data_IF_488464314917
#
_entry.id   IF_488464314917
#
_cell.length_a   1.000
_cell.length_b   1.000
_cell.length_c   1.000
_cell.angle_alpha   90.00
_cell.angle_beta   90.00
_cell.angle_gamma   90.00
#
_symmetry.space_group_name_H-M   'P 1'
#
loop_
_entity.id
_entity.type
_entity.pdbx_description
1 polymer ?
#
# COMPACT_ATOMS: atom_id res chain seq x y z
N UNK A 1 9.94 9.04 -18.42
CA UNK A 1 10.33 7.57 -17.63
C UNK A 1 9.33 6.88 -18.87
N UNK A 2 9.62 5.94 -19.03
CA UNK A 2 9.33 5.45 -20.50
C UNK A 2 8.71 4.11 -19.99
N UNK A 3 8.47 3.42 -18.73
CA UNK A 3 7.32 2.36 -18.11
C UNK A 3 7.35 2.75 -16.78
N UNK A 4 6.56 1.57 -16.45
CA UNK A 4 6.08 1.65 -14.74
C UNK A 4 6.43 0.63 -14.27
N UNK A 5 6.85 0.23 -12.89
CA UNK A 5 6.78 -0.95 -12.40
C UNK A 5 6.07 -2.29 -12.59
N UNK A 6 5.01 -1.70 -12.74
CA UNK A 6 4.19 -2.69 -12.82
C UNK A 6 3.91 -3.63 -14.21
N UNK A 7 4.51 -3.10 -15.51
CA UNK A 7 4.87 -3.70 -16.46
C UNK A 7 5.78 -4.44 -16.34
N UNK A 8 7.22 -3.90 -15.82
CA UNK A 8 8.06 -4.27 -15.68
C UNK A 8 8.19 -5.98 -14.57
N UNK A 9 7.34 -5.69 -13.42
CA UNK A 9 6.72 -6.84 -12.76
C UNK A 9 6.00 -7.83 -13.59
N UNK A 10 5.54 -8.25 -14.48
CA UNK A 10 4.47 -8.16 -15.54
C UNK A 10 5.72 -9.29 -16.60
N UNK A 11 6.52 -7.88 -17.14
CA UNK A 11 7.45 -9.09 -18.01
C UNK A 11 8.33 -9.89 -17.76
N UNK A 12 8.96 -10.61 -19.34
CA UNK A 12 9.68 -11.46 -19.29
C UNK A 12 10.82 -11.32 -18.94
N UNK A 13 11.22 -9.98 -17.98
CA UNK A 13 12.43 -8.98 -17.95
C UNK A 13 12.96 -9.76 -16.60
N UNK A 14 14.16 -10.17 -16.67
CA UNK A 14 14.75 -10.86 -15.40
C UNK A 14 14.86 -9.50 -14.59
N UNK A 15 14.08 -9.64 -13.42
CA UNK A 15 14.31 -9.13 -11.95
C UNK A 15 15.55 -9.63 -10.97
N UNK A 16 16.11 -9.21 -10.82
CA UNK A 16 17.30 -9.56 -9.76
C UNK A 16 16.78 -9.32 -8.58
N UNK A 17 17.61 -10.08 -7.31
CA UNK A 17 17.75 -9.18 -6.16
C UNK A 17 18.18 -7.98 -5.98
N UNK A 18 19.24 -7.64 -6.81
CA UNK A 18 19.57 -6.39 -6.53
C UNK A 18 18.79 -5.12 -7.35
N UNK A 19 18.15 -5.44 -8.10
CA UNK A 19 17.08 -4.82 -8.89
C UNK A 19 16.02 -3.99 -7.83
N UNK A 20 15.73 -5.30 -7.12
CA UNK A 20 14.40 -5.16 -6.01
C UNK A 20 14.87 -4.21 -5.26
N UNK A 21 16.09 -4.15 -4.69
CA UNK A 21 16.77 -4.38 -3.37
C UNK A 21 17.14 -2.18 -4.09
N UNK A 22 17.29 -1.73 -4.95
CA UNK A 22 18.04 -0.77 -5.65
C UNK A 22 16.09 -0.02 -6.20
N UNK A 23 15.25 -0.55 -6.74
CA UNK A 23 13.78 0.13 -6.27
C UNK A 23 13.22 0.49 -5.18
N UNK A 24 13.56 -0.33 -4.17
CA UNK A 24 12.85 -0.67 -3.11
C UNK A 24 13.34 0.52 -2.17
N UNK A 25 14.97 0.76 -2.43
CA UNK A 25 15.82 2.02 -1.54
C UNK A 25 15.15 3.37 -2.71
N UNK A 26 15.06 3.38 -3.77
CA UNK A 26 14.82 4.64 -4.86
C UNK A 26 13.08 5.18 -4.23
N UNK A 27 12.50 4.04 -3.73
CA UNK A 27 10.67 4.35 -3.31
C UNK A 27 11.15 4.75 -1.88
N UNK A 28 11.71 4.64 -1.10
CA UNK A 28 12.07 4.81 0.14
C UNK A 28 12.67 6.25 0.51
N UNK A 29 13.50 6.17 -0.16
CA UNK A 29 14.72 7.91 -0.39
C UNK A 29 13.15 8.96 -1.32
N UNK A 30 12.43 8.43 -2.25
CA UNK A 30 11.25 9.72 -2.52
C UNK A 30 10.43 9.75 -1.85
N UNK A 31 9.86 8.93 -0.55
CA UNK A 31 9.23 8.71 0.24
C UNK A 31 9.42 9.78 1.29
N UNK A 32 10.31 9.34 1.87
CA UNK A 32 11.33 9.86 3.32
C UNK A 32 10.97 11.61 2.86
N UNK A 33 11.49 12.12 1.30
CA UNK A 33 10.70 13.21 1.53
C UNK A 33 9.49 13.59 1.17
N UNK A 34 8.75 13.03 0.51
CA UNK A 34 7.16 13.21 0.64
C UNK A 34 6.81 13.28 1.90
N UNK A 35 7.03 12.22 3.19
CA UNK A 35 6.15 12.20 3.94
C UNK A 35 7.28 13.73 5.17
N UNK A 36 8.42 13.84 4.93
CA UNK A 36 9.18 14.97 5.40
C UNK A 36 8.22 16.41 5.26
N UNK A 37 7.98 16.73 4.01
CA UNK A 37 6.89 17.39 3.72
C UNK A 37 5.29 17.35 4.00
N UNK A 38 5.11 16.26 5.23
CA UNK A 38 3.56 16.31 5.94
C UNK A 38 2.55 15.88 5.05
N UNK A 39 3.11 15.20 3.85
CA UNK A 39 2.59 14.54 2.58
C UNK A 39 2.22 13.32 2.88
N UNK A 40 1.02 12.64 2.80
CA UNK A 40 0.50 11.10 2.65
C UNK A 40 0.41 10.68 1.18
N UNK A 41 0.76 9.82 0.46
CA UNK A 41 0.34 9.91 -1.29
C UNK A 41 -0.48 8.75 -1.51
N UNK A 42 -0.89 7.75 -0.16
CA UNK A 42 -2.36 7.18 -0.06
C UNK A 42 -2.70 6.42 -1.54
N UNK A 43 -1.85 6.21 -2.48
CA UNK A 43 -2.02 5.44 -3.78
C UNK A 43 -0.42 4.93 -4.05
N UNK A 44 0.04 4.65 -3.17
CA UNK A 44 1.49 3.81 -3.89
C UNK A 44 0.71 2.58 -4.27
N UNK A 45 1.00 2.31 -5.36
CA UNK A 45 0.92 0.88 -6.28
C UNK A 45 2.21 0.70 -7.19
N UNK A 46 2.22 -0.11 -7.86
CA UNK A 46 3.56 -0.01 -9.62
C UNK A 46 2.93 0.33 -10.32
N UNK A 47 2.07 0.70 -10.35
CA UNK A 47 1.28 1.43 -11.87
C UNK A 47 2.11 2.98 -11.64
N UNK A 48 1.83 3.40 -10.23
CA UNK A 48 2.06 4.76 -10.02
C UNK A 48 3.49 5.02 -9.98
N UNK A 49 4.64 4.08 -10.20
CA UNK A 49 6.05 3.77 -9.93
C UNK A 49 6.64 4.10 -11.44
N UNK A 50 7.58 5.13 -11.69
CA UNK A 50 7.52 5.13 -12.96
C UNK A 50 9.34 4.82 -13.54
N UNK A 51 9.52 4.10 -14.15
CA UNK A 51 10.93 3.64 -14.22
C UNK A 51 11.57 4.24 -15.48
N UNK A 52 12.70 4.12 -15.97
CA UNK A 52 13.63 4.63 -17.13
C UNK A 52 14.42 3.38 -17.70
N UNK A 53 14.94 3.66 -18.56
CA UNK A 53 15.77 2.17 -18.95
C UNK A 53 17.34 2.44 -18.22
N UNK A 54 17.55 3.03 -17.21
CA UNK A 54 18.63 3.21 -16.54
C UNK A 54 18.04 2.81 -14.77
N UNK A 55 16.89 1.98 -14.68
CA UNK A 55 16.50 2.01 -13.03
C UNK A 55 15.92 3.08 -12.76
N UNK A 56 15.85 4.14 -12.68
CA UNK A 56 15.39 5.42 -12.03
C UNK A 56 14.28 5.22 -12.09
N UNK A 57 13.87 5.52 -10.71
CA UNK A 57 12.31 5.45 -9.93
C UNK A 57 11.98 6.51 -9.40
N UNK A 58 10.88 6.95 -9.69
CA UNK A 58 10.04 8.18 -9.36
C UNK A 58 8.75 7.75 -9.45
N UNK A 59 8.10 8.21 -8.03
CA UNK A 59 6.61 8.38 -7.61
C UNK A 59 6.14 9.49 -8.34
N UNK A 60 4.89 9.13 -8.70
CA UNK A 60 3.78 9.42 -9.31
C UNK A 60 2.16 9.64 -8.83
N UNK A 61 1.25 10.67 -9.30
CA UNK A 61 0.46 10.17 -8.98
C UNK A 61 -0.34 10.89 -7.71
N UNK A 62 -0.43 12.30 -7.24
CA UNK A 62 -0.52 12.56 -6.08
C UNK A 62 -1.96 13.14 -5.99
N UNK A 63 -2.92 12.45 -7.14
CA UNK A 63 -4.09 13.22 -6.91
C UNK A 63 -4.97 13.21 -5.94
N UNK A 64 -5.02 11.73 -5.37
CA UNK A 64 -4.97 11.13 -3.90
C UNK A 64 -4.32 11.60 -2.49
N UNK A 65 -3.36 12.54 -2.51
CA UNK A 65 -2.29 12.78 -2.06
C UNK A 65 -3.15 13.91 -0.66
N UNK A 66 -2.86 13.70 0.46
CA UNK A 66 -3.17 14.67 1.24
C UNK A 66 -2.05 15.24 2.41
N UNK A 67 -2.41 16.37 3.33
CA UNK A 67 -1.65 16.88 3.87
C UNK A 67 -2.06 15.68 5.10
N UNK A 68 -1.04 15.57 6.52
CA UNK A 68 -1.53 14.58 7.44
C UNK A 68 -2.24 15.20 8.84
N UNK A 69 -2.40 16.59 8.49
CA UNK A 69 -3.76 17.38 9.42
C UNK A 69 -4.93 17.16 8.56
N UNK A 70 -5.01 16.49 7.38
CA UNK A 70 -6.54 17.10 7.29
C UNK A 70 -7.74 15.40 7.59
N UNK A 71 -7.94 15.33 8.49
CA UNK A 71 -9.34 14.40 8.97
C UNK A 71 -10.36 14.27 8.18
N UNK A 72 -10.15 14.14 6.96
CA UNK A 72 -11.61 14.37 6.32
C UNK A 72 -12.22 12.89 6.23
N UNK A 73 -13.25 12.38 6.74
CA UNK A 73 -14.12 11.19 6.01
C UNK A 73 -14.42 10.81 4.63
N UNK A 74 -13.94 9.63 4.48
CA UNK A 74 -13.47 9.34 3.06
C UNK A 74 -14.31 8.55 2.65
N UNK A 75 -15.26 8.69 1.69
CA UNK A 75 -16.18 7.75 0.97
C UNK A 75 -15.34 6.95 0.37
N UNK A 76 -16.04 5.83 0.38
CA UNK A 76 -15.25 4.62 -0.31
C UNK A 76 -15.06 4.44 -2.31
N UNK A 77 -14.06 5.12 -2.11
CA UNK A 77 -13.61 4.97 -3.47
C UNK A 77 -12.69 3.84 -4.15
N UNK A 78 -13.59 3.15 -5.38
CA UNK A 78 -14.23 2.27 -5.85
C UNK A 78 -12.35 2.49 -7.14
N UNK A 79 -11.59 2.02 -6.16
CA UNK A 79 -9.97 1.35 -6.79
C UNK A 79 -9.34 0.62 -5.79
N UNK A 80 -8.35 -0.16 -6.71
CA UNK A 80 -7.08 -1.02 -6.30
C UNK A 80 -7.11 -0.97 -4.72
N UNK A 81 -7.56 -2.16 -4.26
CA UNK A 81 -7.52 -2.08 -2.42
C UNK A 81 -6.46 -2.62 -2.36
N UNK A 82 -5.47 -3.27 -3.63
CA UNK A 82 -4.31 -4.62 -3.08
C UNK A 82 -3.08 -3.98 -2.22
N UNK A 83 -2.84 -2.74 -2.04
CA UNK A 83 -2.19 -1.93 -1.53
C UNK A 83 -2.38 -1.16 -0.42
N UNK A 84 -3.89 -1.28 0.23
CA UNK A 84 -4.26 -0.30 1.37
C UNK A 84 -3.94 -0.57 1.76
N UNK A 85 -3.62 0.06 2.87
CA UNK A 85 -3.58 -0.37 4.70
C UNK A 85 -4.38 -0.65 5.15
N UNK A 86 -4.61 -1.42 6.50
CA UNK A 86 -5.84 -2.65 7.19
C UNK A 86 -6.95 -0.89 8.04
N UNK A 87 -6.19 0.07 8.00
CA UNK A 87 -7.14 0.89 8.88
C UNK A 87 -7.25 2.06 8.37
N UNK A 88 -7.02 1.85 6.45
CA UNK A 88 -8.18 2.41 5.06
C UNK A 88 -8.53 1.66 4.71
N UNK A 89 -8.77 0.28 5.29
CA UNK A 89 -9.75 -0.55 4.87
C UNK A 89 -10.93 -0.18 5.95
N UNK A 90 -10.96 -0.23 6.76
CA UNK A 90 -11.48 -0.40 8.20
C UNK A 90 -12.21 1.01 8.61
N UNK A 91 -12.14 1.86 7.59
CA UNK A 91 -12.58 3.71 7.50
C UNK A 91 -11.81 4.33 9.25
N UNK A 92 -10.65 3.99 9.11
CA UNK A 92 -10.53 4.65 11.00
C UNK A 92 -10.08 6.07 10.18
N UNK A 93 -10.54 7.13 11.25
CA UNK A 93 -10.43 8.12 11.18
C UNK A 93 -8.98 8.96 11.24
N UNK A 94 -8.16 8.11 12.19
CA UNK A 94 -6.77 7.77 12.16
C UNK A 94 -5.76 7.01 11.68
N UNK A 95 -5.46 7.46 10.69
CA UNK A 95 -4.50 7.47 9.56
C UNK A 95 -2.89 8.09 9.45
N UNK A 96 -1.92 7.61 9.56
CA UNK A 96 -0.70 8.66 9.32
C UNK A 96 0.08 8.17 8.03
N UNK A 97 1.51 8.48 7.70
CA UNK A 97 2.22 8.39 6.93
C UNK A 97 2.60 6.58 6.67
N UNK A 98 2.34 6.12 7.81
CA UNK A 98 2.74 4.43 8.01
C UNK A 98 1.36 3.96 7.05
N UNK A 99 0.11 4.59 6.39
CA UNK A 99 -0.13 4.04 5.73
C UNK A 99 0.52 3.52 3.88
N UNK A 100 1.39 4.14 3.84
CA UNK A 100 2.07 4.52 2.33
C UNK A 100 3.20 3.11 2.84
N UNK A 101 3.69 3.10 3.73
CA UNK A 101 4.79 1.81 4.25
C UNK A 101 3.95 0.69 4.07
N UNK A 102 3.35 0.44 4.40
CA UNK A 102 2.34 -0.58 3.97
C UNK A 102 2.21 -1.02 2.35
N UNK A 103 1.99 -0.13 1.95
CA UNK A 103 1.55 -0.19 0.30
C UNK A 103 3.15 -0.48 -0.08
N UNK A 104 4.27 0.32 0.52
CA UNK A 104 5.48 -0.24 0.45
C UNK A 104 5.72 -2.03 0.30
N UNK A 105 5.57 -2.27 1.50
CA UNK A 105 5.99 -3.88 2.16
C UNK A 105 4.73 -4.47 0.68
N UNK A 106 3.37 -4.40 0.15
CA UNK A 106 3.13 -4.92 -0.79
C UNK A 106 3.63 -4.74 -1.82
N UNK A 107 4.20 -3.97 -2.58
CA UNK A 107 5.08 -3.66 -3.76
C UNK A 107 6.36 -4.25 -4.06
N UNK A 108 6.77 -4.35 -2.55
CA UNK A 108 8.25 -5.01 -2.39
C UNK A 108 8.66 -6.74 -2.23
N UNK A 109 6.45 -7.30 -2.18
CA UNK A 109 6.47 -8.70 -1.71
C UNK A 109 6.11 -8.76 -3.31
N UNK A 110 5.20 -7.85 -3.89
CA UNK A 110 5.25 -8.05 -5.43
C UNK A 110 6.22 -7.96 -6.52
N UNK A 111 7.51 -7.45 -6.03
CA UNK A 111 8.60 -7.61 -6.94
C UNK A 111 8.99 -8.95 -6.91
N UNK A 112 9.22 -9.07 -5.76
CA UNK A 112 9.79 -10.20 -5.31
C UNK A 112 9.79 -11.46 -5.88
N UNK A 113 8.27 -11.99 -5.93
CA UNK A 113 7.24 -12.82 -5.95
C UNK A 113 6.63 -12.83 -7.33
N UNK A 114 6.40 -11.32 -8.44
CA UNK A 114 6.04 -11.13 -9.17
C UNK A 114 4.25 -11.79 -9.25
N UNK A 115 4.00 -11.57 -8.37
CA UNK A 115 2.64 -11.30 -8.30
C UNK A 115 1.58 -11.11 -7.05
N UNK A 116 0.59 -9.95 -6.88
CA UNK A 116 0.53 -9.27 -6.12
C UNK A 116 0.30 -9.83 -4.57
N UNK A 117 0.58 -9.17 -3.35
CA UNK A 117 0.46 -9.91 -2.26
C UNK A 117 -0.73 -10.31 -1.91
N UNK A 118 -2.10 -9.22 -1.89
CA UNK A 118 -3.38 -9.34 -1.53
C UNK A 118 -4.27 -9.31 -2.64
N UNK A 119 -4.53 -9.84 -3.58
CA UNK A 119 -5.14 -8.97 -4.81
C UNK A 119 -6.66 -10.01 -4.04
N UNK A 120 -7.38 -9.03 -3.53
CA UNK A 120 -8.50 -9.30 -3.14
C UNK A 120 -9.92 -8.62 -3.95
N UNK A 121 -11.20 -9.48 -3.59
CA UNK A 121 -11.65 -9.18 -5.04
C UNK A 121 -13.15 -8.13 -4.79
N UNK A 122 -13.75 -8.11 -3.29
CA UNK A 122 -14.09 -6.92 -2.58
C UNK A 122 -13.25 -7.12 -1.23
N UNK A 123 -14.04 -6.10 -0.22
CA UNK A 123 -13.58 -5.56 1.00
C UNK A 123 -13.11 -6.99 1.94
N UNK A 124 -14.39 -7.75 1.77
CA UNK A 124 -14.07 -8.91 2.66
C UNK A 124 -12.94 -9.91 2.48
N UNK A 125 -12.83 -10.10 1.10
CA UNK A 125 -11.88 -10.79 0.16
C UNK A 125 -10.39 -10.37 0.64
N UNK A 126 -10.14 -8.83 0.51
CA UNK A 126 -8.90 -8.56 0.76
C UNK A 126 -8.42 -8.20 2.21
N UNK A 127 -9.91 -7.90 3.53
CA UNK A 127 -9.74 -8.97 4.79
C UNK A 127 -9.39 -9.89 5.24
N UNK A 128 -9.34 -11.46 4.37
CA UNK A 128 -9.58 -12.26 4.58
C UNK A 128 -8.08 -12.42 4.77
N UNK A 129 -7.52 -12.47 3.02
CA UNK A 129 -6.21 -12.34 2.73
C UNK A 129 -5.06 -11.66 3.30
N UNK A 130 -5.61 -10.82 4.26
CA UNK A 130 -4.78 -10.06 5.20
C UNK A 130 -4.53 -10.93 6.42
N UNK A 131 -5.66 -11.18 7.03
CA UNK A 131 -5.78 -12.34 8.29
C UNK A 131 -5.22 -13.85 7.97
N UNK A 132 -5.23 -14.34 6.81
CA UNK A 132 -4.51 -15.33 6.60
C UNK A 132 -3.00 -15.20 6.70
N UNK A 133 -2.67 -14.66 5.96
CA UNK A 133 -1.06 -14.27 6.36
C UNK A 133 -0.78 -13.46 7.51
N UNK A 134 -1.03 -12.38 8.32
CA UNK A 134 -0.80 -12.24 9.65
C UNK A 134 -0.99 -12.50 10.63
N UNK A 135 -2.24 -13.23 10.78
CA UNK A 135 -3.07 -13.41 11.77
C UNK A 135 -4.09 -12.98 11.82
N UNK A 136 -5.26 -13.14 12.85
CA UNK A 136 -6.24 -12.25 13.06
C UNK A 136 -5.70 -11.25 14.21
N UNK A 137 -6.25 -10.23 14.03
CA UNK A 137 -5.39 -8.74 14.81
C UNK A 137 -5.97 -9.34 16.18
N UNK A 138 -5.34 -8.68 17.27
CA UNK A 138 -5.43 -9.04 18.70
C UNK A 138 -6.22 -7.42 19.22
N UNK A 139 -7.00 -7.49 20.15
CA UNK A 139 -7.65 -6.59 20.98
C UNK A 139 -6.35 -4.83 21.19
N UNK A 140 -5.18 -5.31 20.93
CA UNK A 140 -4.09 -4.20 21.22
C UNK A 140 -3.90 -3.89 19.97
N UNK A 141 -4.07 -4.99 19.12
CA UNK A 141 -3.85 -3.94 17.42
C UNK A 141 -4.94 -3.52 17.03
N UNK A 142 -6.33 -3.80 17.51
CA UNK A 142 -7.25 -3.04 17.36
C UNK A 142 -7.57 -1.58 17.76
N UNK A 143 -6.58 -1.17 18.74
CA UNK A 143 -6.54 -0.15 19.83
C UNK A 143 -6.69 1.33 18.68
N UNK A 144 -6.39 1.32 17.31
CA UNK A 144 -6.39 2.36 16.84
C UNK A 144 -7.41 2.88 16.29
N UNK A 145 -8.50 1.73 16.47
CA UNK A 145 -9.74 1.97 15.56
C UNK A 145 -10.45 2.17 16.81
N UNK A 146 -11.91 3.40 16.32
CA UNK A 146 -12.57 3.66 17.18
C UNK A 146 -14.30 3.02 16.53
N UNK A 147 -14.18 2.33 15.53
CA UNK A 147 -15.47 1.85 14.84
C UNK A 147 -15.66 0.55 15.36
N UNK A 148 -16.87 0.39 16.18
CA UNK A 148 -16.87 -1.17 16.87
C UNK A 148 -17.66 -1.94 16.05
N UNK A 149 -18.15 -1.62 14.77
CA UNK A 149 -18.46 -2.36 13.48
C UNK A 149 -17.69 -3.00 13.14
N UNK A 150 -16.46 -2.14 12.37
CA UNK A 150 -15.06 -2.63 12.04
C UNK A 150 -14.60 -3.49 12.70
N UNK A 151 -14.33 -3.74 14.56
CA UNK A 151 -13.81 -4.52 15.13
C UNK A 151 -14.53 -5.20 15.37
N UNK A 152 -16.06 -5.70 15.18
CA UNK A 152 -17.10 -6.86 15.80
C UNK A 152 -16.68 -7.69 14.01
N UNK A 153 -16.58 -6.85 12.91
CA UNK A 153 -16.48 -7.52 11.55
C UNK A 153 -15.04 -8.30 12.17
N UNK A 154 -13.77 -7.70 12.04
CA UNK A 154 -12.45 -8.66 12.09
C UNK A 154 -12.71 -9.80 13.23
N UNK A 155 -13.39 -9.61 14.34
CA UNK A 155 -13.31 -10.85 15.18
C UNK A 155 -14.65 -11.82 14.67
N UNK A 156 -15.21 -12.19 13.29
CA UNK A 156 -15.88 -12.84 12.93
C UNK A 156 -15.03 -13.35 11.83
N UNK A 157 -13.96 -12.98 11.47
CA UNK A 157 -13.33 -13.43 10.32
C UNK A 157 -12.24 -14.66 10.88
N UNK A 158 -12.04 -15.85 10.51
CA UNK A 158 -11.34 -16.86 10.56
C UNK A 158 -10.52 -17.40 11.13
#
# INVERSE_FOLDING_TARGET
MDTDLHQIIRSNQGLSEEHCQYFLYQLLRGLKYIHSAKVIHRDLKPSNLLLNANCDLKICDFGLARPTSENEFMTEYVVTRWYRAPELLLNSSDYTAAIDVWSVGCIFMELMNRKPLFPGKDHVHQMRLLTELLGTPTESDLGFTHNEDAKRYIRQLP
#
